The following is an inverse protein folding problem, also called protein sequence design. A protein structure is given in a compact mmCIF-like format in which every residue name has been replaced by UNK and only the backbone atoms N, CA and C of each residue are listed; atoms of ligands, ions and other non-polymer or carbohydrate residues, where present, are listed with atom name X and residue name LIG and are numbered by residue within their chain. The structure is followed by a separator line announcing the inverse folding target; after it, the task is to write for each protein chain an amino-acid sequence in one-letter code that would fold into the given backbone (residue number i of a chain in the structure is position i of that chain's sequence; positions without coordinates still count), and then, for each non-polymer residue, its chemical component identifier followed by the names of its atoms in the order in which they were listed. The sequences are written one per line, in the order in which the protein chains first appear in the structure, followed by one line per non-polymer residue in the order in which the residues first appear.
data_IF_322699072554
#
_entry.id   IF_322699072554
#
_cell.length_a   1.000
_cell.length_b   1.000
_cell.length_c   1.000
_cell.angle_alpha   90.00
_cell.angle_beta   90.00
_cell.angle_gamma   90.00
#
_symmetry.space_group_name_H-M   'P 1'
#
loop_
_entity.id
_entity.type
_entity.pdbx_description
1 polymer ?
#
# COMPACT_ATOMS: atom_id res chain seq x y z
N UNK A 1 -21.26 -5.64 -11.92
CA UNK A 1 -19.85 -4.63 -11.04
C UNK A 1 -19.03 -5.91 -10.46
N UNK A 2 -18.04 -6.07 -11.17
CA UNK A 2 -16.50 -6.65 -10.17
C UNK A 2 -15.45 -6.09 -9.27
N UNK A 3 -15.56 -7.07 -8.20
CA UNK A 3 -14.43 -6.26 -6.90
C UNK A 3 -13.72 -7.35 -6.83
N UNK A 4 -12.35 -6.75 -7.34
CA UNK A 4 -10.84 -7.58 -6.50
C UNK A 4 -10.03 -6.91 -5.73
N UNK A 5 -9.68 -7.62 -4.54
CA UNK A 5 -9.05 -6.74 -3.46
C UNK A 5 -7.37 -7.62 -4.16
N UNK A 6 -6.58 -6.69 -3.43
CA UNK A 6 -5.06 -6.95 -3.99
C UNK A 6 -4.42 -6.91 -2.61
N UNK A 7 -3.99 -7.98 -2.24
CA UNK A 7 -2.66 -7.79 -0.27
C UNK A 7 -1.50 -7.44 -1.28
N UNK A 8 -0.76 -6.32 -0.79
CA UNK A 8 0.68 -6.23 -0.80
C UNK A 8 0.77 -7.15 0.10
N UNK A 9 1.41 -8.70 -0.05
CA UNK A 9 1.45 -9.61 0.69
C UNK A 9 2.87 -10.00 0.58
N UNK A 10 4.43 -9.95 0.95
CA UNK A 10 6.02 -10.68 0.50
C UNK A 10 6.46 -11.53 1.49
N UNK A 11 5.38 -11.97 2.47
CA UNK A 11 5.62 -13.44 3.12
C UNK A 11 5.34 -14.87 2.42
N UNK A 12 4.64 -14.52 0.99
CA UNK A 12 3.47 -15.70 0.44
C UNK A 12 2.40 -15.52 0.66
N UNK A 13 1.01 -16.31 -0.18
CA UNK A 13 -0.08 -15.86 -0.21
C UNK A 13 -0.80 -16.52 1.31
N UNK A 14 -0.59 -16.91 1.79
CA UNK A 14 -0.53 -17.80 3.47
C UNK A 14 -1.69 -16.77 4.36
N UNK A 15 -0.53 -16.08 4.85
CA UNK A 15 -1.26 -14.78 5.64
C UNK A 15 -1.97 -14.12 4.91
N UNK A 16 -1.99 -13.79 3.73
CA UNK A 16 -3.09 -12.82 2.64
C UNK A 16 -4.64 -13.19 3.03
N UNK A 17 -4.44 -14.92 2.86
CA UNK A 17 -5.41 -15.99 2.63
C UNK A 17 -5.99 -16.01 4.23
N UNK A 18 -5.33 -15.85 4.78
CA UNK A 18 -5.28 -16.01 6.63
C UNK A 18 -6.53 -15.24 7.22
N UNK A 19 -5.88 -13.75 6.76
CA UNK A 19 -6.35 -12.28 7.02
C UNK A 19 -7.62 -12.45 5.90
N UNK A 20 -8.11 -12.42 4.82
CA UNK A 20 -9.25 -12.67 3.66
C UNK A 20 -10.16 -13.51 4.23
N UNK A 21 -9.94 -14.63 4.87
CA UNK A 21 -10.67 -15.60 5.40
C UNK A 21 -11.30 -14.94 6.97
N UNK A 22 -10.35 -14.69 7.45
CA UNK A 22 -10.91 -14.08 8.84
C UNK A 22 -11.97 -12.99 8.70
N UNK A 23 -11.77 -12.06 7.77
CA UNK A 23 -12.72 -10.35 7.79
C UNK A 23 -13.85 -11.48 6.36
N UNK A 24 -13.83 -12.53 6.35
CA UNK A 24 -15.07 -12.88 5.25
C UNK A 24 -15.27 -12.70 3.92
N UNK A 25 -14.04 -12.22 3.65
CA UNK A 25 -13.75 -11.70 1.92
C UNK A 25 -14.85 -12.22 0.99
N UNK A 26 -15.80 -11.77 0.19
CA UNK A 26 -16.81 -12.37 -1.07
C UNK A 26 -16.54 -12.41 -1.94
N UNK A 27 -15.25 -11.76 -2.52
CA UNK A 27 -14.88 -11.19 -3.69
C UNK A 27 -13.50 -11.62 -3.99
N UNK A 28 -12.64 -11.84 -4.85
CA UNK A 28 -11.40 -12.86 -5.41
C UNK A 28 -10.25 -11.54 -4.77
N UNK A 29 -9.42 -12.26 -3.83
CA UNK A 29 -8.62 -11.53 -3.54
C UNK A 29 -7.29 -11.80 -4.76
N UNK A 30 -6.43 -10.94 -5.08
CA UNK A 30 -5.05 -11.57 -5.70
C UNK A 30 -4.16 -10.93 -4.52
N UNK A 31 -2.53 -11.40 -4.60
CA UNK A 31 -1.82 -11.18 -4.01
C UNK A 31 -0.31 -10.77 -4.92
N UNK A 32 0.10 -9.56 -4.74
CA UNK A 32 0.95 -8.81 -4.92
C UNK A 32 2.41 -9.47 -4.03
N UNK A 33 2.90 -10.42 -4.68
CA UNK A 33 4.63 -10.67 -4.50
C UNK A 33 5.64 -9.95 -4.39
N UNK A 34 5.54 -9.33 -5.58
CA UNK A 34 6.65 -8.83 -6.18
C UNK A 34 6.78 -7.17 -6.31
N UNK A 35 5.71 -6.86 -6.09
CA UNK A 35 5.32 -5.10 -6.03
C UNK A 35 5.24 -4.47 -7.07
N UNK A 36 4.22 -5.19 -7.46
CA UNK A 36 4.45 -4.67 -9.23
C UNK A 36 3.32 -3.40 -9.02
N UNK A 37 2.48 -3.40 -8.61
CA UNK A 37 1.28 -2.62 -7.84
C UNK A 37 1.54 -1.12 -7.38
N UNK A 38 2.83 -1.14 -6.20
CA UNK A 38 3.07 0.27 -6.43
C UNK A 38 4.19 0.83 -6.93
N UNK A 39 4.78 -0.41 -7.80
CA UNK A 39 5.82 0.26 -8.76
C UNK A 39 4.79 1.03 -10.32
N UNK A 40 3.83 -0.06 -10.70
CA UNK A 40 2.79 0.29 -11.62
C UNK A 40 2.12 1.62 -11.51
N UNK A 41 1.65 1.67 -10.09
CA UNK A 41 0.66 2.81 -10.25
C UNK A 41 0.97 4.28 -9.00
N UNK A 42 2.83 3.94 -8.66
CA UNK A 42 3.19 4.57 -8.24
C UNK A 42 2.89 5.26 -6.80
N UNK A 43 2.12 4.15 -6.39
CA UNK A 43 1.47 4.64 -4.67
C UNK A 43 2.57 3.86 -3.73
N UNK A 44 2.83 5.01 -2.59
CA UNK A 44 3.40 4.70 -1.61
C UNK A 44 2.45 4.26 -0.56
N UNK A 45 1.82 4.19 -0.13
CA UNK A 45 0.71 3.67 0.91
C UNK A 45 -0.44 2.96 0.51
N UNK A 46 -1.15 2.05 1.81
CA UNK A 46 -2.78 1.27 1.10
C UNK A 46 -3.38 1.79 2.55
N UNK A 47 -4.54 1.50 3.07
CA UNK A 47 -5.62 1.41 1.57
C UNK A 47 -5.55 2.34 0.12
N UNK A 48 -6.64 1.93 -1.04
CA UNK A 48 -6.21 2.08 -2.00
C UNK A 48 -7.61 1.61 -2.82
N UNK A 49 -8.19 3.03 -3.72
CA UNK A 49 -9.25 2.21 -4.22
C UNK A 49 -9.04 2.70 -5.74
N UNK A 50 -9.56 1.98 -7.06
CA UNK A 50 -9.34 2.33 -8.40
C UNK A 50 -10.67 1.99 -8.68
N UNK A 51 -11.36 2.75 -9.89
CA UNK A 51 -12.10 2.39 -10.36
C UNK A 51 -12.01 2.45 -11.68
N UNK A 52 -12.45 1.10 -12.39
CA UNK A 52 -11.88 0.76 -13.98
C UNK A 52 -13.33 0.68 -14.84
N UNK A 53 -13.25 1.52 -15.83
CA UNK A 53 -14.72 0.71 -16.45
C UNK A 53 -14.29 -0.07 -17.66
N UNK A 54 -15.28 0.16 -18.43
CA UNK A 54 -15.73 -1.54 -19.14
C UNK A 54 -14.55 -1.45 -20.38
N UNK A 55 -14.07 -0.41 -20.52
CA UNK A 55 -12.95 -0.12 -22.02
C UNK A 55 -11.75 -0.24 -20.80
N UNK A 56 -11.52 -0.03 -20.20
CA UNK A 56 -10.42 -0.51 -18.98
C UNK A 56 -9.08 0.52 -18.55
N UNK A 57 -10.64 1.76 -18.71
CA UNK A 57 -9.92 3.00 -18.66
C UNK A 57 -10.30 3.08 -17.01
N UNK A 58 -9.13 3.62 -15.83
CA UNK A 58 -8.87 4.26 -14.87
C UNK A 58 -10.41 5.28 -15.03
N UNK A 59 -10.93 5.78 -14.10
CA UNK A 59 -12.06 6.72 -13.84
C UNK A 59 -12.33 6.99 -12.13
N UNK A 60 -11.13 6.83 -11.47
CA UNK A 60 -10.99 7.18 -10.08
C UNK A 60 -9.79 6.53 -9.88
N UNK A 61 -8.63 6.92 -9.24
CA UNK A 61 -7.80 6.44 -8.33
C UNK A 61 -7.97 7.46 -6.91
N UNK A 62 -7.50 6.95 -6.16
CA UNK A 62 -7.22 7.37 -4.90
C UNK A 62 -6.44 6.50 -4.48
N UNK A 63 -5.16 7.03 -3.54
CA UNK A 63 -3.77 6.19 -3.46
C UNK A 63 -3.52 6.79 -1.86
N UNK A 64 -3.46 5.46 -1.06
CA UNK A 64 -3.23 5.97 0.62
C UNK A 64 -4.75 6.77 1.34
N UNK A 65 -5.49 5.68 2.07
CA UNK A 65 -6.56 6.05 2.80
C UNK A 65 -7.40 6.14 2.13
N UNK A 66 -7.65 5.25 1.34
CA UNK A 66 -9.33 5.09 0.54
C UNK A 66 -10.37 4.19 1.84
N UNK A 67 -11.29 4.71 1.94
CA UNK A 67 -12.09 3.54 2.57
C UNK A 67 -13.60 4.11 2.16
N UNK A 68 -14.13 3.23 2.61
CA UNK A 68 -15.70 3.27 2.50
C UNK A 68 -16.71 3.80 3.74
N UNK A 69 -16.25 4.06 5.02
CA UNK A 69 -16.16 4.55 5.50
C UNK A 69 -16.64 6.12 5.38
N UNK A 70 -15.48 6.67 4.42
CA UNK A 70 -15.65 8.17 4.30
C UNK A 70 -16.71 8.64 3.14
N UNK A 71 -17.29 9.15 3.51
CA UNK A 71 -18.54 9.55 2.45
C UNK A 71 -18.24 10.32 1.25
N UNK A 72 -17.24 10.43 1.38
CA UNK A 72 -16.56 11.12 0.02
C UNK A 72 -16.06 10.05 -0.88
N UNK A 73 -15.52 9.22 -0.44
CA UNK A 73 -15.15 7.69 -1.14
C UNK A 73 -16.04 6.70 -1.60
N UNK A 74 -17.28 6.79 -0.59
CA UNK A 74 -18.36 6.00 -1.10
C UNK A 74 -19.06 6.59 -2.07
N UNK A 75 -19.61 8.44 -1.88
CA UNK A 75 -20.17 8.42 -3.29
C UNK A 75 -19.53 8.86 -4.55
N UNK A 76 -18.08 8.17 -4.18
CA UNK A 76 -17.25 8.60 -5.76
C UNK A 76 -17.87 6.48 -6.51
N UNK A 77 -17.70 5.67 -5.42
CA UNK A 77 -17.94 4.44 -5.95
C UNK A 77 -19.53 4.73 -6.31
N UNK A 78 -20.38 5.31 -5.54
CA UNK A 78 -21.98 4.71 -5.61
C UNK A 78 -21.96 5.84 -7.64
N UNK A 79 -21.23 6.88 -7.30
CA UNK A 79 -21.64 7.47 -8.93
C UNK A 79 -21.31 6.64 -10.03
N UNK A 80 -19.98 5.85 -9.80
CA UNK A 80 -19.41 5.31 -10.95
C UNK A 80 -20.26 3.93 -11.27
N UNK A 81 -20.92 3.30 -10.13
CA UNK A 81 -21.90 2.03 -10.24
C UNK A 81 -23.20 2.75 -10.71
N UNK A 82 -23.72 4.02 -10.41
CA UNK A 82 -24.72 4.79 -11.68
C UNK A 82 -24.43 4.91 -12.87
N UNK A 83 -23.05 4.90 -13.47
CA UNK A 83 -22.98 5.51 -14.32
C UNK A 83 -22.15 7.07 -15.03
N UNK A 84 -22.42 7.80 -13.63
CA UNK A 84 -21.89 9.12 -13.40
C UNK A 84 -20.67 9.23 -13.18
N UNK A 85 -19.71 10.40 -13.49
CA UNK A 85 -18.57 11.00 -13.23
C UNK A 85 -18.27 10.40 -11.81
N UNK A 86 -16.96 9.47 -11.34
CA UNK A 86 -16.77 9.39 -9.71
C UNK A 86 -16.16 9.78 -9.47
N UNK A 87 -16.25 11.33 -9.54
CA UNK A 87 -15.74 12.82 -8.87
C UNK A 87 -16.14 13.06 -7.41
N UNK A 88 -15.50 12.54 -6.34
CA UNK A 88 -15.60 12.68 -5.22
C UNK A 88 -16.65 14.58 -5.28
N UNK A 89 -17.32 14.76 -4.59
CA UNK A 89 -18.51 15.95 -4.24
C UNK A 89 -17.49 17.02 -3.63
N UNK A 90 -16.88 17.76 -4.06
CA UNK A 90 -15.89 18.79 -3.52
C UNK A 90 -14.44 18.59 -3.03
N UNK A 91 -13.29 17.61 -3.77
CA UNK A 91 -11.93 17.49 -3.48
C UNK A 91 -11.69 18.48 -3.99
N UNK A 92 -10.29 18.76 -3.79
CA UNK A 92 -9.50 20.08 -4.48
C UNK A 92 -8.65 18.99 -5.98
N UNK A 93 -8.35 19.50 -6.92
CA UNK A 93 -8.48 19.17 -7.99
C UNK A 93 -6.93 18.10 -7.85
N UNK A 94 -6.65 18.48 -6.75
CA UNK A 94 -4.85 17.65 -6.41
C UNK A 94 -5.34 15.91 -5.97
N UNK A 95 -6.70 15.68 -5.81
CA UNK A 95 -7.03 14.71 -5.14
C UNK A 95 -6.97 13.60 -5.94
N UNK A 96 -7.38 13.59 -7.18
CA UNK A 96 -7.76 12.46 -8.73
C UNK A 96 -5.77 12.31 -8.88
N UNK A 97 -6.20 11.46 -8.01
CA UNK A 97 -3.81 10.86 -8.72
C UNK A 97 -4.29 10.70 -10.24
N UNK A 98 -3.86 11.31 -11.03
CA UNK A 98 -3.64 10.47 -12.14
C UNK A 98 -3.06 9.11 -12.00
N UNK A 99 -2.98 8.54 -12.92
CA UNK A 99 -2.20 7.23 -12.68
C UNK A 99 -0.97 7.63 -13.03
N UNK A 100 -0.06 7.86 -12.31
CA UNK A 100 1.54 8.23 -12.87
C UNK A 100 1.97 6.89 -14.06
N UNK A 101 2.76 7.35 -14.49
CA UNK A 101 3.68 6.16 -14.95
C UNK A 101 4.53 6.24 -13.80
N UNK A 102 3.91 4.71 -13.09
CA UNK A 102 4.38 5.03 -11.99
C UNK A 102 6.06 4.48 -12.01
N UNK A 103 7.15 4.74 -10.91
CA UNK A 103 8.62 4.50 -10.65
C UNK A 103 9.10 3.13 -11.18
N UNK A 104 8.25 2.55 -12.19
CA UNK A 104 8.81 1.20 -12.57
C UNK A 104 10.08 1.67 -13.10
N UNK A 105 11.21 1.23 -12.61
CA UNK A 105 12.37 1.16 -12.99
C UNK A 105 13.28 2.12 -12.34
N UNK A 106 12.60 2.61 -10.91
CA UNK A 106 13.48 3.27 -10.18
C UNK A 106 14.60 2.72 -8.95
N UNK A 107 15.38 3.26 -8.67
CA UNK A 107 16.31 2.87 -7.70
C UNK A 107 15.72 2.16 -6.61
N UNK A 108 14.63 2.63 -5.98
CA UNK A 108 13.59 2.07 -4.43
C UNK A 108 12.71 1.18 -5.03
N UNK A 109 12.57 1.03 -6.42
CA UNK A 109 11.63 0.04 -6.75
C UNK A 109 12.50 -1.55 -6.96
N UNK A 110 13.70 -1.39 -7.34
CA UNK A 110 14.56 -2.11 -7.53
C UNK A 110 15.17 -2.96 -6.03
N UNK A 111 15.33 -1.80 -5.58
CA UNK A 111 15.87 -2.14 -4.09
C UNK A 111 14.55 -2.63 -3.42
N UNK A 112 13.83 -2.48 -3.54
CA UNK A 112 12.67 -3.36 -2.81
C UNK A 112 11.92 -4.95 -3.59
N UNK A 113 12.48 -5.17 -5.12
CA UNK A 113 12.73 -6.06 -4.96
C UNK A 113 13.30 -6.99 -4.85
N UNK A 114 14.56 -6.09 -4.65
CA UNK A 114 16.30 -6.79 -4.42
C UNK A 114 16.00 -7.71 -3.29
N UNK A 115 15.60 -6.61 -1.79
CA UNK A 115 15.16 -7.01 -0.67
C UNK A 115 14.00 -8.02 -1.01
N UNK A 116 13.18 -7.75 -1.20
CA UNK A 116 11.96 -9.44 -1.73
C UNK A 116 12.88 -10.80 -1.61
N UNK A 117 13.45 -10.48 -3.45
CA UNK A 117 14.27 -11.83 -3.39
C UNK A 117 15.51 -12.21 -2.48
N UNK A 118 15.87 -11.27 -1.87
CA UNK A 118 16.71 -11.90 -0.48
C UNK A 118 16.38 -12.37 0.61
N UNK A 119 14.69 -11.98 1.20
CA UNK A 119 14.04 -12.49 2.15
C UNK A 119 13.20 -13.72 1.75
N UNK A 120 12.95 -13.94 0.48
CA UNK A 120 12.74 -15.62 -0.13
C UNK A 120 13.87 -16.25 -0.20
N UNK A 121 15.04 -16.01 -0.29
CA UNK A 121 16.32 -16.90 -0.27
C UNK A 121 16.56 -16.74 1.39
N UNK A 122 15.81 -16.64 2.47
CA UNK A 122 16.03 -16.72 3.86
C UNK A 122 17.23 -16.40 3.90
N UNK A 123 17.43 -14.48 3.16
CA UNK A 123 18.93 -13.50 3.87
C UNK A 123 17.79 -12.20 4.34
N UNK A 124 17.02 -12.44 5.45
CA UNK A 124 16.42 -11.63 6.66
C UNK A 124 17.29 -10.48 7.07
N UNK A 125 18.61 -10.38 6.99
CA UNK A 125 19.11 -9.60 7.59
C UNK A 125 19.67 -8.21 6.05
N UNK A 126 19.70 -8.94 5.19
CA UNK A 126 20.23 -9.10 3.74
C UNK A 126 19.17 -7.68 3.09
N UNK A 127 17.80 -8.42 3.36
CA UNK A 127 16.33 -7.84 2.55
C UNK A 127 16.15 -6.91 3.73
N UNK A 128 16.22 -6.55 4.95
CA UNK A 128 15.94 -5.74 5.63
C UNK A 128 17.42 -4.53 6.02
N UNK A 129 18.50 -4.94 5.31
CA UNK A 129 19.29 -3.67 4.65
C UNK A 129 18.99 -3.44 3.34
N UNK A 130 18.90 -3.70 2.81
CA UNK A 130 17.85 -3.29 1.53
C UNK A 130 16.88 -2.46 1.29
N UNK A 131 15.98 -2.93 2.05
CA UNK A 131 14.63 -2.03 2.36
C UNK A 131 14.65 -0.91 3.47
N UNK A 132 15.77 -0.48 3.84
CA UNK A 132 16.49 0.73 4.75
C UNK A 132 16.96 1.52 4.30
N UNK A 133 17.72 1.13 2.96
CA UNK A 133 18.19 1.56 1.99
C UNK A 133 17.69 2.33 1.46
N UNK A 134 16.49 1.59 0.59
CA UNK A 134 15.28 2.20 -0.36
C UNK A 134 14.72 3.01 1.20
N UNK A 135 14.24 2.98 1.69
CA UNK A 135 13.38 3.98 2.88
C UNK A 135 13.91 5.23 2.82
N UNK A 136 15.41 5.03 3.23
CA UNK A 136 16.08 6.25 3.57
C UNK A 136 16.18 7.40 1.97
N UNK A 137 15.87 6.66 0.49
CA UNK A 137 16.01 7.27 -0.72
C UNK A 137 14.42 8.39 -0.72
N UNK A 138 13.28 6.76 0.27
CA UNK A 138 11.78 7.42 -0.13
C UNK A 138 10.85 7.18 1.66
N UNK A 139 11.27 8.27 2.08
CA UNK A 139 10.61 8.23 3.92
C UNK A 139 9.21 8.13 4.21
N UNK A 140 8.75 8.61 3.27
CA UNK A 140 7.56 8.55 2.88
C UNK A 140 6.84 7.01 2.38
N UNK A 141 7.44 5.96 1.95
CA UNK A 141 7.52 5.29 1.32
C UNK A 141 6.58 3.80 2.34
N UNK A 142 5.39 3.91 3.07
CA UNK A 142 4.88 3.30 4.04
C UNK A 142 4.64 1.76 3.38
N UNK A 143 5.04 1.36 2.29
CA UNK A 143 4.73 0.26 1.65
C UNK A 143 6.49 -0.71 2.22
N UNK A 144 7.35 -0.24 1.82
CA UNK A 144 8.70 -0.41 1.62
C UNK A 144 9.03 -0.43 3.41
N UNK A 145 8.09 0.34 4.13
CA UNK A 145 8.58 0.74 5.83
C UNK A 145 7.46 -0.43 6.42
N UNK A 146 6.43 -0.87 6.14
CA UNK A 146 5.51 -1.85 6.65
C UNK A 146 6.41 -3.42 6.41
N UNK A 147 7.18 -3.30 5.02
CA UNK A 147 7.74 -5.07 4.80
C UNK A 147 8.70 -4.87 6.18
N UNK A 148 9.69 -3.80 6.58
CA UNK A 148 10.73 -4.21 7.35
C UNK A 148 9.51 -4.46 8.79
N UNK A 149 8.84 -3.70 9.30
CA UNK A 149 8.11 -3.75 10.60
C UNK A 149 7.60 -5.16 10.32
N UNK A 150 7.15 -5.49 9.58
CA UNK A 150 6.86 -6.97 9.70
C UNK A 150 7.97 -8.06 9.85
N UNK A 151 9.09 -7.63 9.29
CA UNK A 151 10.13 -8.62 9.30
C UNK A 151 10.74 -8.97 10.90
N UNK A 152 10.76 -7.40 11.19
CA UNK A 152 11.40 -7.36 12.65
C UNK A 152 10.30 -7.80 13.57
N UNK A 153 8.67 -7.34 13.45
CA UNK A 153 7.73 -7.44 14.24
C UNK A 153 7.05 -8.42 14.26
N UNK A 154 6.52 -9.53 13.51
CA UNK A 154 5.77 -10.03 13.09
C UNK A 154 4.34 -10.59 14.08
N UNK A 155 4.71 -10.55 15.41
CA UNK A 155 4.11 -10.48 16.05
C UNK A 155 2.45 -8.90 15.96
N UNK A 156 2.66 -8.11 15.50
CA UNK A 156 1.99 -6.53 15.37
C UNK A 156 1.37 -6.73 14.15
N UNK A 157 1.57 -7.76 13.44
CA UNK A 157 0.50 -7.85 12.36
C UNK A 157 -0.46 -9.33 12.26
N UNK A 158 0.02 -10.08 12.56
CA UNK A 158 -0.45 -11.58 12.97
C UNK A 158 -1.14 -11.64 14.43
N UNK A 159 -2.53 -12.48 14.69
CA UNK A 159 -3.23 -12.74 13.73
C UNK A 159 -3.95 -11.47 13.02
N UNK A 160 -4.03 -10.42 14.54
CA UNK A 160 -4.84 -9.29 13.88
C UNK A 160 -3.50 -7.62 13.90
N UNK A 161 -3.57 -6.77 12.87
CA UNK A 161 -2.56 -5.57 12.59
C UNK A 161 -2.89 -4.93 13.75
N UNK A 162 -1.85 -4.90 14.69
CA UNK A 162 -2.11 -3.93 15.51
C UNK A 162 -1.64 -1.95 15.12
N UNK A 163 -2.97 -1.54 15.09
CA UNK A 163 -2.59 -0.21 14.45
C UNK A 163 -2.30 0.69 15.52
N UNK A 164 -2.28 0.65 16.62
CA UNK A 164 -1.81 1.20 17.88
C UNK A 164 -0.28 1.45 17.92
N UNK A 165 0.29 0.24 17.97
CA UNK A 165 1.68 0.24 17.61
C UNK A 165 1.98 0.47 16.49
N UNK A 166 1.49 0.41 15.27
CA UNK A 166 2.40 1.31 13.51
C UNK A 166 2.08 2.84 13.84
N UNK A 167 1.14 3.43 14.74
CA UNK A 167 0.83 4.68 14.96
C UNK A 167 2.38 5.32 15.68
N UNK A 168 2.32 4.45 16.61
CA UNK A 168 3.64 4.85 17.65
C UNK A 168 4.90 4.61 17.16
N UNK A 169 5.05 3.30 16.80
CA UNK A 169 6.12 3.22 15.54
C UNK A 169 6.52 4.52 14.87
N UNK A 170 5.97 4.54 14.00
CA UNK A 170 6.05 5.95 12.66
C UNK A 170 6.53 7.22 13.45
N UNK A 171 5.27 7.24 14.98
CA UNK A 171 6.04 8.60 15.24
C UNK A 171 7.67 8.81 15.80
N UNK A 172 7.86 7.46 16.24
CA UNK A 172 9.56 6.96 17.15
C UNK A 172 10.12 6.96 16.26
N UNK A 173 9.90 6.20 14.55
CA UNK A 173 10.66 6.91 13.28
C UNK A 173 11.05 7.92 12.69
N UNK A 174 9.57 8.74 12.55
CA UNK A 174 9.67 10.19 12.13
C UNK A 174 10.33 11.36 13.02
N UNK A 175 10.70 11.07 14.56
CA UNK A 175 11.16 12.12 15.58
C UNK A 175 12.65 11.80 15.36
N UNK A 176 13.22 10.45 14.64
CA UNK A 176 14.68 9.97 14.93
C UNK A 176 14.48 10.67 13.43
N UNK A 177 14.42 10.50 12.00
CA UNK A 177 14.53 11.41 11.10
C UNK A 177 14.17 12.32 10.90
N UNK A 178 14.38 13.31 11.97
CA UNK A 178 14.79 14.73 11.82
C UNK A 178 15.68 15.14 12.84
N UNK A 179 16.66 15.44 11.98
CA UNK A 179 17.89 15.97 12.93
C UNK A 179 17.98 17.69 13.06
N UNK A 180 17.73 17.54 14.21
CA UNK A 180 17.65 19.27 14.20
C UNK A 180 16.15 20.28 14.91
N UNK A 181 15.22 19.63 15.80
CA UNK A 181 14.29 20.32 16.29
C UNK A 181 14.43 20.93 17.77
N UNK A 182 15.91 20.94 17.88
CA UNK A 182 16.20 21.55 19.01
C UNK A 182 17.22 22.68 18.79
N UNK A 183 16.78 23.92 18.95
CA UNK A 183 17.72 24.76 19.66
C UNK A 183 16.86 25.82 20.64
#
# INVERSE_FOLDING_TARGET
MTLVGIALEHTGPADAKRLSTAAEVSFPMLVDEEGLTPAGFGFKAVPNGVLVDVDGIVRFAKYGGFSIDNEADRAAVERFLDGSEPRAAALDEAAVAEPTNGDAGSEVADQLRSGRSLYAAGRTAAAVAAWREALARDPENFVIRKQIWLVEHPERFYPEIDMVWQREQLARERAAERPGATE
#
